data_IF_598769590902
#
_entry.id   IF_598769590902
#
_cell.length_a   1.000
_cell.length_b   1.000
_cell.length_c   1.000
_cell.angle_alpha   90.00
_cell.angle_beta   90.00
_cell.angle_gamma   90.00
#
_symmetry.space_group_name_H-M   'P 1'
#
loop_
_entity.id
_entity.type
_entity.pdbx_description
1 polymer ?
#
# COMPACT_ATOMS: atom_id res chain seq x y z
N UNK A 1 6.83 -5.19 -6.14
CA UNK A 1 5.85 -5.11 -5.16
C UNK A 1 4.46 -4.77 -5.69
N UNK A 2 3.61 -4.94 -4.64
CA UNK A 2 1.96 -5.36 -5.13
C UNK A 2 1.13 -4.34 -4.25
N UNK A 3 0.12 -3.98 -5.09
CA UNK A 3 -0.76 -3.08 -4.45
C UNK A 3 -2.40 -3.04 -4.79
N UNK A 4 -2.59 -2.63 -3.73
CA UNK A 4 -3.99 -3.10 -3.29
C UNK A 4 -5.18 -2.25 -3.06
N UNK A 5 -6.11 -1.92 -3.18
CA UNK A 5 -6.90 -0.46 -2.77
C UNK A 5 -8.45 -1.48 -1.99
N UNK A 6 -8.61 -0.64 -0.39
CA UNK A 6 -9.71 -0.85 0.10
C UNK A 6 -10.71 0.16 0.19
N UNK A 7 -12.03 -0.23 0.21
CA UNK A 7 -13.02 1.09 1.05
C UNK A 7 -12.81 0.90 2.44
N UNK A 8 -12.69 2.55 2.60
CA UNK A 8 -12.56 2.40 4.27
C UNK A 8 -14.06 2.60 4.79
N UNK A 9 -14.75 1.83 5.87
CA UNK A 9 -15.94 2.18 6.87
C UNK A 9 -15.62 3.64 7.03
N UNK A 10 -17.23 4.19 7.42
CA UNK A 10 -17.44 5.60 7.70
C UNK A 10 -16.98 5.75 8.71
N UNK A 11 -16.34 6.89 9.55
CA UNK A 11 -15.99 7.09 10.79
C UNK A 11 -17.46 7.67 11.71
N UNK A 12 -17.22 7.23 13.12
CA UNK A 12 -18.34 7.79 13.83
C UNK A 12 -19.04 9.07 13.61
N UNK A 13 -20.35 9.04 13.60
CA UNK A 13 -20.77 10.18 12.96
C UNK A 13 -21.31 11.10 11.95
N UNK A 14 -20.21 10.00 10.79
CA UNK A 14 -20.81 10.14 9.17
C UNK A 14 -21.86 9.46 8.97
N UNK A 15 -22.85 10.40 7.54
CA UNK A 15 -23.64 9.65 7.10
C UNK A 15 -23.35 8.57 6.10
N UNK A 16 -24.39 7.56 5.60
CA UNK A 16 -23.91 6.97 4.82
C UNK A 16 -24.34 7.13 3.61
N UNK A 17 -24.55 8.92 3.19
CA UNK A 17 -24.48 9.78 1.95
C UNK A 17 -23.18 10.19 1.76
N UNK A 18 -22.41 10.03 2.88
CA UNK A 18 -21.05 10.91 3.14
C UNK A 18 -20.24 10.14 1.98
N UNK A 19 -19.15 11.12 1.34
CA UNK A 19 -18.02 10.07 0.53
C UNK A 19 -17.02 9.59 1.73
N UNK A 20 -16.60 8.22 1.31
CA UNK A 20 -15.74 7.13 1.91
C UNK A 20 -14.49 7.62 1.56
N UNK A 21 -13.79 7.48 2.10
CA UNK A 21 -12.01 7.46 2.07
C UNK A 21 -11.85 5.76 1.52
N UNK A 22 -10.53 6.05 0.84
CA UNK A 22 -10.03 5.14 0.40
C UNK A 22 -7.98 4.59 0.89
N UNK A 23 -8.52 3.14 2.01
CA UNK A 23 -6.91 3.24 1.69
C UNK A 23 -5.93 2.48 1.04
N UNK A 24 -5.38 2.62 0.27
CA UNK A 24 -4.24 2.08 -0.33
C UNK A 24 -3.03 1.81 -0.05
N UNK A 25 -2.96 0.26 -0.21
CA UNK A 25 -1.70 -0.92 -0.18
C UNK A 25 -0.20 -0.85 -1.00
N UNK A 26 0.69 -0.65 -0.93
CA UNK A 26 2.32 -1.10 -1.51
C UNK A 26 2.90 -2.10 -0.55
N UNK A 27 2.83 -3.29 -1.26
CA UNK A 27 3.79 -4.12 -0.10
C UNK A 27 5.43 -4.75 -1.13
N UNK A 28 6.34 -4.68 -0.62
CA UNK A 28 7.15 -5.49 -1.49
C UNK A 28 7.44 -6.76 -1.25
N UNK A 29 7.80 -7.32 -2.35
CA UNK A 29 7.73 -8.76 -2.06
C UNK A 29 8.85 -9.61 -1.45
N UNK A 30 10.18 -8.60 -1.32
CA UNK A 30 11.40 -9.47 -1.10
C UNK A 30 10.87 -8.92 0.72
N UNK A 31 11.42 -8.16 0.83
CA UNK A 31 11.62 -7.51 2.14
C UNK A 31 9.85 -6.97 3.59
N UNK A 32 9.12 -7.43 2.76
CA UNK A 32 7.41 -7.10 3.23
C UNK A 32 7.50 -5.41 3.37
N UNK A 33 8.40 -4.75 3.10
CA UNK A 33 8.26 -3.60 3.81
C UNK A 33 6.80 -2.56 3.00
N UNK A 34 6.00 -2.18 4.25
CA UNK A 34 4.40 -1.85 3.64
C UNK A 34 4.83 -0.27 3.93
N UNK A 35 3.86 0.12 2.54
CA UNK A 35 3.41 1.35 2.00
C UNK A 35 2.19 1.91 2.13
N UNK A 36 1.54 2.96 3.01
CA UNK A 36 -0.32 2.73 3.11
C UNK A 36 -0.53 4.16 3.37
N UNK A 37 -1.60 4.68 2.46
CA UNK A 37 -2.29 5.90 2.30
C UNK A 37 -3.85 6.17 2.45
N UNK A 38 -4.19 6.85 2.99
CA UNK A 38 -5.60 7.42 2.92
C UNK A 38 -6.22 8.08 2.11
N UNK A 39 -6.65 8.20 0.71
CA UNK A 39 -6.99 8.81 -0.04
C UNK A 39 -8.49 8.90 -0.10
N UNK A 40 -9.00 9.99 -0.46
CA UNK A 40 -10.38 10.95 -0.80
C UNK A 40 -11.19 9.98 -1.82
N UNK A 41 -10.83 9.26 -2.55
CA UNK A 41 -11.08 8.17 -3.88
C UNK A 41 -10.31 7.52 -4.27
N UNK A 42 -11.36 6.23 -5.29
CA UNK A 42 -10.17 5.36 -6.49
C UNK A 42 -10.53 5.53 -7.14
N UNK A 43 -9.38 6.93 -7.68
CA UNK A 43 -9.37 6.90 -9.28
C UNK A 43 -7.91 7.14 -9.61
N UNK A 44 -7.86 6.56 -11.00
CA UNK A 44 -6.27 6.79 -11.45
C UNK A 44 -5.37 8.07 -10.83
N UNK A 45 -5.82 8.98 -10.97
CA UNK A 45 -5.21 10.41 -10.17
C UNK A 45 -4.71 9.97 -8.41
N UNK A 46 -5.95 9.79 -7.88
CA UNK A 46 -5.16 9.04 -6.15
C UNK A 46 -4.54 7.90 -6.34
N UNK A 47 -4.26 6.80 -7.18
CA UNK A 47 -3.31 5.90 -7.24
C UNK A 47 -1.95 6.55 -7.94
N UNK A 48 -1.93 7.47 -9.09
CA UNK A 48 -0.62 7.72 -9.17
C UNK A 48 0.06 9.18 -7.98
N UNK A 49 -0.76 9.69 -7.54
CA UNK A 49 -0.45 10.41 -6.07
C UNK A 49 -0.07 9.66 -4.97
N UNK A 50 -0.88 7.88 -4.52
CA UNK A 50 -0.08 7.54 -3.92
C UNK A 50 0.77 6.50 -4.22
N UNK A 51 1.52 6.36 -5.26
CA UNK A 51 2.36 6.10 -5.87
C UNK A 51 4.00 6.95 -5.56
N UNK A 52 3.76 8.52 -6.08
CA UNK A 52 4.14 8.88 -6.18
C UNK A 52 5.24 9.55 -4.72
N UNK A 53 4.36 9.96 -3.95
CA UNK A 53 4.36 10.62 -2.66
C UNK A 53 4.19 9.65 -1.80
N UNK A 54 3.70 8.60 -1.69
CA UNK A 54 3.74 7.49 -0.29
C UNK A 54 4.72 6.58 -0.92
N UNK A 55 4.53 6.21 -2.12
CA UNK A 55 5.89 4.67 -2.41
C UNK A 55 6.81 4.96 -2.52
N UNK A 56 7.29 5.76 -3.92
CA UNK A 56 8.64 5.86 -4.91
C UNK A 56 9.60 6.95 -3.42
N UNK A 57 8.31 7.93 -2.96
CA UNK A 57 9.35 9.25 -2.04
C UNK A 57 10.16 8.71 -1.16
N UNK A 58 9.84 7.85 -0.09
CA UNK A 58 10.29 7.29 0.54
C UNK A 58 11.30 6.02 0.49
N UNK A 59 10.90 5.37 -0.85
CA UNK A 59 11.35 3.96 -0.56
C UNK A 59 12.72 3.74 -1.38
N UNK A 60 13.69 3.70 -0.44
CA UNK A 60 15.15 3.49 -0.56
C UNK A 60 15.62 2.91 -1.93
N UNK A 61 14.77 2.13 -2.44
CA UNK A 61 15.52 1.17 -3.59
C UNK A 61 14.84 1.60 -4.91
N UNK A 62 14.89 1.51 -5.73
CA UNK A 62 14.52 1.40 -7.18
C UNK A 62 13.22 0.03 -7.23
N UNK A 63 12.29 1.02 -8.03
CA UNK A 63 11.02 0.30 -8.04
C UNK A 63 11.14 -0.99 -9.10
N UNK A 64 10.78 -2.23 -10.10
CA UNK A 64 11.35 -2.59 -11.36
C UNK A 64 10.04 -2.82 -11.85
N UNK A 65 9.08 -3.00 -10.70
CA UNK A 65 7.45 -3.88 -11.21
C UNK A 65 6.35 -3.98 -10.29
N UNK A 66 5.10 -3.44 -10.61
CA UNK A 66 4.42 -3.47 -9.62
C UNK A 66 3.00 -4.03 -10.39
N UNK A 67 2.65 -5.10 -9.33
CA UNK A 67 1.44 -5.59 -10.09
C UNK A 67 0.04 -5.25 -8.70
N UNK A 68 -1.16 -5.23 -9.95
CA UNK A 68 -2.19 -4.63 -9.05
C UNK A 68 -3.12 -5.75 -9.69
N UNK A 69 -4.47 -5.47 -9.19
CA UNK A 69 -5.78 -6.08 -9.86
C UNK A 69 -5.97 -5.28 -11.06
N UNK A 70 -7.39 -5.74 -11.83
CA UNK A 70 -7.60 -4.49 -13.24
C UNK A 70 -8.49 -3.29 -12.73
N UNK A 71 -8.67 -3.20 -11.49
CA UNK A 71 -9.25 -1.91 -10.85
C UNK A 71 -8.82 -0.93 -11.94
N UNK A 72 -10.07 0.27 -11.98
CA UNK A 72 -9.70 1.31 -12.87
C UNK A 72 -8.86 2.62 -12.41
N UNK A 73 -8.44 2.21 -10.80
CA UNK A 73 -7.27 3.42 -10.55
C UNK A 73 -6.07 3.29 -11.01
N UNK A 74 -5.90 1.58 -11.07
CA UNK A 74 -4.58 1.05 -11.80
C UNK A 74 -4.52 0.77 -13.16
N UNK A 75 -5.84 0.36 -13.82
CA UNK A 75 -5.47 -0.08 -15.15
C UNK A 75 -6.16 0.86 -16.43
N UNK A 76 -5.99 1.49 -17.43
CA UNK A 76 -7.09 2.38 -18.34
C UNK A 76 -6.02 2.42 -19.63
N UNK A 77 -6.55 3.47 -20.35
CA UNK A 77 -5.83 3.99 -21.55
C UNK A 77 -4.86 4.58 -21.54
N UNK A 78 -3.62 4.71 -22.82
CA UNK A 78 -2.45 5.21 -22.94
C UNK A 78 -2.29 6.46 -21.93
N UNK A 79 -3.27 7.71 -21.82
CA UNK A 79 -3.46 8.77 -21.13
C UNK A 79 -3.94 8.73 -19.48
N UNK A 80 -3.73 6.97 -19.12
CA UNK A 80 -4.19 6.92 -17.45
C UNK A 80 -2.92 7.49 -16.66
N UNK A 81 -3.31 7.95 -15.74
CA UNK A 81 -2.52 8.86 -14.55
C UNK A 81 -1.36 7.70 -13.74
N UNK A 82 -2.00 6.61 -13.78
CA UNK A 82 -1.20 5.27 -12.85
C UNK A 82 -0.49 5.19 -14.22
N UNK A 83 -0.66 5.08 -15.07
CA UNK A 83 0.18 4.19 -16.20
C UNK A 83 1.27 5.15 -16.65
N UNK A 84 0.80 6.39 -16.78
CA UNK A 84 1.92 7.59 -16.99
C UNK A 84 2.93 7.62 -15.79
N UNK A 85 2.35 7.56 -14.63
CA UNK A 85 3.28 7.64 -13.27
C UNK A 85 4.29 6.94 -13.23
N UNK A 86 3.90 5.62 -13.53
CA UNK A 86 4.48 4.52 -13.97
C UNK A 86 6.01 4.15 -14.84
N UNK A 87 5.24 5.09 -16.06
CA UNK A 87 6.08 5.10 -17.18
C UNK A 87 7.40 6.06 -16.78
N UNK A 88 6.79 7.05 -16.14
CA UNK A 88 7.79 8.31 -15.77
C UNK A 88 9.05 7.73 -14.90
N UNK A 89 8.59 6.73 -14.12
CA UNK A 89 9.24 6.58 -13.21
C UNK A 89 10.15 4.93 -13.04
N UNK A 90 10.27 4.78 -14.79
CA UNK A 90 10.60 3.51 -15.25
C UNK A 90 10.07 2.24 -15.17
N UNK A 91 9.15 2.68 -13.81
CA UNK A 91 8.26 1.07 -13.29
C UNK A 91 7.17 0.03 -14.54
N UNK A 92 7.82 -1.30 -14.27
CA UNK A 92 7.09 -1.65 -15.35
C UNK A 92 5.39 -2.61 -14.61
N UNK A 93 4.51 -2.41 -15.11
CA UNK A 93 3.14 -2.13 -14.78
C UNK A 93 2.72 -3.89 -15.24
N UNK A 94 2.44 -5.03 -14.22
CA UNK A 94 1.74 -6.06 -14.21
C UNK A 94 0.42 -6.16 -14.06
N UNK A 95 -0.39 -6.77 -14.17
CA UNK A 95 -1.80 -7.28 -13.77
C UNK A 95 -2.34 -8.55 -13.33
N UNK A 96 -2.84 -8.60 -12.74
CA UNK A 96 -3.30 -9.94 -11.83
C UNK A 96 -3.89 -10.54 -13.26
N UNK A 97 -3.73 -12.08 -13.49
CA UNK A 97 -4.53 -12.55 -14.50
C UNK A 97 -5.85 -13.23 -13.84
N UNK A 98 -7.05 -12.71 -14.61
CA UNK A 98 -8.60 -12.80 -13.69
C UNK A 98 -8.95 -14.42 -13.42
N UNK A 99 -8.16 -15.38 -14.08
CA UNK A 99 -8.15 -17.00 -13.77
C UNK A 99 -7.25 -17.36 -12.11
N UNK A 100 -6.48 -16.66 -11.96
CA UNK A 100 -5.31 -16.77 -10.58
C UNK A 100 -5.61 -15.69 -9.57
N UNK A 101 -6.36 -15.47 -8.27
CA UNK A 101 -6.23 -15.03 -7.47
C UNK A 101 -5.42 -14.59 -6.53
N UNK A 102 -4.61 -15.79 -6.79
CA UNK A 102 -3.48 -16.13 -5.62
C UNK A 102 -2.38 -14.86 -6.30
N UNK A 103 -2.07 -14.03 -7.09
CA UNK A 103 -1.47 -13.15 -7.89
C UNK A 103 -1.54 -12.01 -6.71
N UNK A 104 -2.72 -11.65 -6.14
CA UNK A 104 -2.70 -10.53 -5.05
C UNK A 104 -2.57 -10.78 -3.74
N UNK A 105 -3.05 -11.78 -3.40
CA UNK A 105 -3.12 -12.55 -2.47
C UNK A 105 -2.01 -11.89 -1.07
N UNK A 106 -1.06 -11.46 -1.62
CA UNK A 106 -0.05 -10.64 -0.50
C UNK A 106 -0.84 -8.90 -0.14
N UNK A 107 -0.97 -8.35 -0.94
CA UNK A 107 -1.50 -7.06 -0.96
C UNK A 107 -3.32 -7.18 -0.21
N UNK A 108 -3.81 -8.17 -0.33
CA UNK A 108 -5.24 -8.24 0.27
C UNK A 108 -5.02 -8.59 2.25
N UNK A 109 -4.06 -9.45 2.28
CA UNK A 109 -3.17 -10.22 3.17
C UNK A 109 -3.15 -8.97 4.09
N UNK A 110 -2.21 -8.54 3.83
CA UNK A 110 -1.73 -6.66 4.57
C UNK A 110 -2.57 -5.70 4.79
N UNK A 111 -4.03 -6.05 3.52
CA UNK A 111 -5.33 -4.91 4.40
C UNK A 111 -5.93 -5.89 5.25
N UNK A 112 -5.84 -7.08 5.18
CA UNK A 112 -6.97 -7.87 6.43
C UNK A 112 -5.93 -7.71 7.92
N UNK A 113 -4.80 -7.81 7.73
CA UNK A 113 -4.17 -6.83 8.62
C UNK A 113 -3.97 -5.91 9.42
N UNK A 114 -4.46 -4.94 8.65
CA UNK A 114 -4.40 -3.06 8.72
C UNK A 114 -5.73 -3.26 9.43
N UNK A 115 -6.53 -4.01 9.15
CA UNK A 115 -7.87 -3.88 9.67
C UNK A 115 -8.09 -4.40 10.97
N UNK A 116 -7.52 -5.73 10.92
CA UNK A 116 -7.82 -6.33 11.97
C UNK A 116 -6.58 -6.06 13.09
N UNK A 117 -5.81 -5.52 12.81
CA UNK A 117 -4.58 -5.30 14.02
C UNK A 117 -5.02 -3.51 14.62
N UNK A 118 -5.41 -2.95 13.53
CA UNK A 118 -5.37 -1.23 14.12
C UNK A 118 -6.65 -0.97 13.54
N UNK A 119 -7.44 -0.92 12.46
CA UNK A 119 -8.84 -0.40 11.86
C UNK A 119 -9.46 -0.82 12.57
N UNK A 120 -10.19 -1.82 13.04
CA UNK A 120 -11.04 -2.41 14.16
C UNK A 120 -11.23 -2.72 15.10
N UNK A 121 -9.92 -1.92 15.87
CA UNK A 121 -9.44 -2.11 17.51
C UNK A 121 -9.27 -0.41 17.87
N UNK A 122 -9.50 0.76 17.34
CA UNK A 122 -9.94 1.39 17.77
C UNK A 122 -11.12 2.66 17.24
N UNK A 123 -11.43 3.54 17.87
CA UNK A 123 -12.31 4.68 17.24
C UNK A 123 -11.12 5.89 16.46
N UNK A 124 -11.70 6.77 15.29
CA UNK A 124 -11.05 7.69 15.04
C UNK A 124 -11.97 9.08 14.96
N UNK A 125 -11.69 10.20 15.67
CA UNK A 125 -12.25 11.36 16.02
C UNK A 125 -12.81 11.89 14.94
N UNK A 126 -11.40 11.79 14.10
CA UNK A 126 -11.79 12.86 12.89
C UNK A 126 -10.54 11.94 11.36
N UNK A 127 -10.78 12.70 10.52
CA UNK A 127 -9.99 11.94 9.49
C UNK A 127 -8.33 12.06 9.60
N UNK A 128 -8.07 12.93 9.98
CA UNK A 128 -6.99 13.48 10.53
C UNK A 128 -6.21 12.72 11.20
N UNK A 129 -6.99 12.48 12.54
CA UNK A 129 -6.84 11.61 13.74
C UNK A 129 -6.59 9.81 12.62
N UNK A 130 -7.27 9.37 11.90
CA UNK A 130 -7.18 7.88 11.12
C UNK A 130 -5.97 8.15 10.19
N UNK A 131 -5.87 9.21 9.81
CA UNK A 131 -4.69 9.09 8.60
C UNK A 131 -3.09 9.18 9.70
N UNK A 132 -3.20 10.28 10.83
CA UNK A 132 -2.02 9.97 11.75
C UNK A 132 -1.89 8.69 12.25
N UNK A 133 -2.94 8.00 12.84
CA UNK A 133 -3.04 6.69 13.73
C UNK A 133 -2.35 5.99 12.44
N UNK A 134 -2.89 5.64 11.07
CA UNK A 134 -2.74 5.04 10.07
C UNK A 134 -0.94 5.34 10.17
N UNK A 135 -0.24 6.36 9.80
CA UNK A 135 1.42 6.51 9.92
C UNK A 135 1.79 5.69 10.76
N UNK A 136 1.64 5.84 12.08
CA UNK A 136 1.79 5.36 13.63
C UNK A 136 2.09 3.79 13.00
N UNK A 137 0.75 2.77 12.68
CA UNK A 137 0.86 1.39 12.14
C UNK A 137 1.63 1.06 11.55
N UNK A 138 1.91 1.63 10.11
CA UNK A 138 2.93 1.52 9.11
C UNK A 138 4.05 1.76 9.75
N UNK A 139 4.59 2.48 10.70
CA UNK A 139 6.16 2.57 11.26
C UNK A 139 6.40 1.45 11.94
N UNK A 140 4.67 0.85 12.85
CA UNK A 140 5.02 -0.16 14.03
C UNK A 140 5.53 -1.55 12.75
N UNK A 141 4.37 -1.72 12.08
CA UNK A 141 4.82 -2.58 10.79
C UNK A 141 5.84 -3.08 10.53
N UNK A 142 6.44 -2.09 9.76
CA UNK A 142 8.01 -1.93 9.68
C UNK A 142 8.78 -2.15 10.35
N UNK A 143 8.62 -1.66 11.18
CA UNK A 143 10.15 -1.58 12.45
C UNK A 143 10.11 -2.53 13.53
N UNK A 144 9.25 -3.07 14.49
CA UNK A 144 8.62 -3.37 15.37
C UNK A 144 7.98 -4.84 15.42
N UNK A 145 7.38 -4.61 14.32
CA UNK A 145 5.93 -6.37 14.21
C UNK A 145 6.73 -7.46 13.61
N UNK A 146 7.09 -8.44 14.36
CA UNK A 146 7.95 -9.42 13.65
C UNK A 146 7.05 -9.89 12.49
N UNK A 147 7.55 -10.31 11.35
CA UNK A 147 6.74 -10.98 10.40
C UNK A 147 7.47 -12.63 10.19
N UNK A 148 6.60 -13.76 10.23
CA UNK A 148 6.85 -15.39 10.19
C UNK A 148 7.33 -15.31 9.59
N UNK A 149 6.63 -14.67 8.09
CA UNK A 149 7.35 -14.73 6.59
C UNK A 149 8.55 -14.20 6.51
N UNK A 150 9.34 -13.46 7.21
CA UNK A 150 10.95 -13.29 7.59
C UNK A 150 11.55 -13.84 8.82
N UNK A 151 10.98 -14.94 8.64
CA UNK A 151 11.42 -15.89 10.10
C UNK A 151 11.71 -15.08 11.52
N UNK A 152 10.70 -14.01 11.55
CA UNK A 152 10.44 -13.57 12.90
C UNK A 152 11.42 -11.88 13.25
N UNK A 153 11.93 -11.84 11.69
CA UNK A 153 12.32 -10.23 11.50
C UNK A 153 11.46 -9.02 11.12
N UNK A 154 11.74 -7.73 11.05
CA UNK A 154 11.34 -6.61 10.96
C UNK A 154 11.42 -6.78 8.96
N UNK A 155 10.73 -5.97 8.01
CA UNK A 155 10.64 -5.28 7.16
C UNK A 155 11.99 -4.73 7.24
N UNK A 156 12.20 -3.66 7.85
CA UNK A 156 13.71 -2.86 7.93
C UNK A 156 14.24 -3.27 8.18
N UNK A 157 14.62 -4.68 9.62
CA UNK A 157 15.98 -5.51 9.51
C UNK A 157 16.31 -6.00 8.33
N UNK A 158 15.52 -7.03 7.72
CA UNK A 158 15.62 -7.24 6.47
C UNK A 158 16.43 -6.51 5.22
N UNK A 159 15.83 -4.95 5.29
CA UNK A 159 16.48 -3.97 4.02
C UNK A 159 17.13 -3.79 5.06
N UNK A 160 17.62 -3.61 6.19
CA UNK A 160 19.09 -3.11 6.71
C UNK A 160 20.06 -4.30 6.16
N UNK A 161 19.84 -5.71 6.76
CA UNK A 161 20.65 -6.71 6.47
C UNK A 161 20.91 -6.39 4.70
N UNK A 162 20.21 -6.51 3.59
CA UNK A 162 20.33 -6.35 2.48
C UNK A 162 21.40 -5.15 2.44
N UNK A 163 20.86 -3.88 2.35
CA UNK A 163 21.91 -2.98 2.03
C UNK A 163 23.31 -3.02 2.63
N UNK A 164 24.04 -3.71 3.89
CA UNK A 164 24.43 -3.49 4.75
C UNK A 164 25.75 -4.43 4.02
N UNK A 165 25.50 -6.04 3.22
CA UNK A 165 25.54 -6.95 2.91
C UNK A 165 26.38 -6.19 1.27
N UNK A 166 25.43 -4.89 0.68
CA UNK A 166 25.39 -4.40 -0.84
C UNK A 166 26.91 -3.26 -0.84
N UNK A 167 27.70 -3.20 -0.02
CA UNK A 167 28.44 -1.97 0.89
C UNK A 167 29.78 -3.17 0.57
N UNK A 168 30.20 -4.66 0.83
CA UNK A 168 31.26 -4.64 0.04
C UNK A 168 31.88 -5.03 -1.02
#
# INVERSE_FOLDING_TARGET
MRLDTKRLPLLKGQKTTDKRDYLFVAIDDFSRELYAAIMPNKTAKSAAEFLNKYVIHPCPYQIDCIYSDNGSEYKGAANHAFGIACFENGINQKFTQSARPQTNGKAERVIRTIMEMWHDKQQFDSPEHRRKELCRFVNFYNTVKPHSSLKGDTPFEVLQAYFSQSVV
#
